data_IF_902857341127
#
_entry.id   IF_902857341127
#
_cell.length_a   1.000
_cell.length_b   1.000
_cell.length_c   1.000
_cell.angle_alpha   90.00
_cell.angle_beta   90.00
_cell.angle_gamma   90.00
#
_symmetry.space_group_name_H-M   'P 1'
#
loop_
_entity.id
_entity.type
_entity.pdbx_description
1 polymer ?
#
# COMPACT_ATOMS: atom_id res chain seq x y z
N UNK A 1 16.17 -22.41 5.37
CA UNK A 1 14.58 -21.79 5.15
C UNK A 1 14.52 -20.33 5.09
N UNK A 2 14.66 -19.38 4.00
CA UNK A 2 14.87 -17.83 4.38
C UNK A 2 13.76 -17.42 4.71
N UNK A 3 13.70 -16.56 6.01
CA UNK A 3 12.54 -15.81 6.55
C UNK A 3 12.82 -14.57 6.99
N UNK A 4 12.18 -14.06 7.03
CA UNK A 4 11.73 -12.27 7.50
C UNK A 4 11.27 -12.44 8.88
N UNK A 5 11.81 -11.73 9.97
CA UNK A 5 11.09 -10.99 11.22
C UNK A 5 11.24 -9.27 10.57
N UNK A 6 9.91 -8.71 11.67
CA UNK A 6 9.94 -7.11 11.74
C UNK A 6 11.37 -6.50 12.47
N UNK A 7 11.83 -7.57 13.16
CA UNK A 7 12.92 -6.35 13.31
C UNK A 7 14.74 -7.41 12.77
N UNK A 8 14.59 -8.15 12.24
CA UNK A 8 15.88 -8.03 10.95
C UNK A 8 15.72 -8.25 9.75
N UNK A 9 14.47 -7.49 9.41
CA UNK A 9 14.22 -6.58 7.72
C UNK A 9 15.95 -6.03 7.52
N UNK A 10 15.92 -6.64 6.09
CA UNK A 10 16.93 -5.61 5.85
C UNK A 10 16.33 -4.35 4.60
N UNK A 11 15.61 -3.95 4.20
CA UNK A 11 14.87 -3.01 4.05
C UNK A 11 14.04 -2.18 4.89
N UNK A 12 14.09 -0.93 4.99
CA UNK A 12 13.63 0.20 5.89
C UNK A 12 12.93 1.59 5.10
N UNK A 13 11.68 1.43 5.36
CA UNK A 13 10.92 2.58 4.75
C UNK A 13 10.56 3.66 6.00
N UNK A 14 10.66 5.19 6.06
CA UNK A 14 9.62 5.64 6.98
C UNK A 14 9.16 7.02 6.33
N UNK A 15 8.49 6.91 6.11
CA UNK A 15 7.99 8.36 5.19
C UNK A 15 6.00 8.37 5.28
N UNK A 16 6.01 9.59 5.28
CA UNK A 16 4.29 10.58 5.26
C UNK A 16 3.82 9.35 6.56
N UNK A 17 4.08 8.95 7.26
CA UNK A 17 3.55 8.13 8.38
C UNK A 17 3.62 6.90 8.35
N UNK A 18 3.87 5.91 7.29
CA UNK A 18 4.10 5.03 6.53
C UNK A 18 5.47 4.23 6.87
N UNK A 19 5.43 3.51 7.92
CA UNK A 19 6.41 2.60 8.54
C UNK A 19 6.50 0.95 7.45
N UNK A 20 7.62 0.77 6.84
CA UNK A 20 7.62 -0.31 5.90
C UNK A 20 9.36 -1.05 6.46
N UNK A 21 9.12 -2.63 6.58
CA UNK A 21 10.28 -3.38 6.90
C UNK A 21 9.81 -4.03 5.78
N UNK A 22 10.96 -4.17 5.04
CA UNK A 22 11.17 -5.46 3.67
C UNK A 22 12.16 -6.24 3.52
N UNK A 23 12.04 -7.23 2.54
CA UNK A 23 12.88 -8.49 2.05
C UNK A 23 12.35 -8.59 0.89
N UNK A 24 13.60 -9.09 -0.17
CA UNK A 24 12.93 -9.74 -1.46
C UNK A 24 13.45 -11.39 -0.80
N UNK A 25 12.56 -12.28 -1.28
CA UNK A 25 12.64 -13.39 -1.34
C UNK A 25 12.54 -14.00 -3.45
N UNK A 26 13.25 -14.52 -3.37
CA UNK A 26 13.22 -15.34 -5.31
C UNK A 26 11.72 -15.09 -6.16
N UNK A 27 11.88 -13.21 -6.53
CA UNK A 27 11.09 -12.45 -7.13
C UNK A 27 9.85 -12.35 -6.33
N UNK A 28 9.68 -11.89 -5.24
CA UNK A 28 9.04 -11.18 -4.27
C UNK A 28 9.26 -10.85 -3.08
N UNK A 29 8.50 -9.66 -2.91
CA UNK A 29 9.34 -8.49 -2.08
C UNK A 29 8.09 -9.20 -0.82
N UNK A 30 8.28 -9.18 0.28
CA UNK A 30 7.37 -9.38 1.70
C UNK A 30 8.11 -8.35 2.44
N UNK A 31 6.91 -7.68 3.31
CA UNK A 31 7.07 -5.93 3.78
C UNK A 31 6.16 -6.11 4.74
N UNK A 32 6.40 -5.95 6.01
CA UNK A 32 5.57 -5.47 7.33
C UNK A 32 5.47 -3.81 7.06
N UNK A 33 3.95 -3.82 7.18
CA UNK A 33 3.93 -2.32 7.56
C UNK A 33 3.14 -1.62 8.09
N UNK A 34 3.11 -0.71 9.15
CA UNK A 34 2.59 0.14 9.76
C UNK A 34 1.91 1.79 9.42
N UNK A 35 0.64 1.91 9.79
CA UNK A 35 0.55 2.89 9.28
C UNK A 35 -0.13 3.93 10.46
N UNK A 36 0.64 5.19 10.65
CA UNK A 36 0.51 6.04 11.52
C UNK A 36 -0.65 6.93 11.31
N UNK A 37 -0.97 7.20 10.41
CA UNK A 37 -2.18 8.02 9.99
C UNK A 37 -3.07 7.52 8.97
N UNK A 38 -4.46 8.36 8.48
CA UNK A 38 -4.88 8.04 7.80
C UNK A 38 -3.88 8.29 6.45
N UNK A 39 -4.04 7.33 5.28
CA UNK A 39 -3.03 7.30 3.86
C UNK A 39 -4.42 7.33 2.91
N UNK A 40 -4.59 7.57 1.89
CA UNK A 40 -4.58 7.95 0.19
C UNK A 40 -3.25 7.69 -0.44
N UNK A 41 -3.33 6.26 -1.01
CA UNK A 41 -1.93 6.07 -1.65
C UNK A 41 -2.58 6.36 -3.13
N UNK A 42 -3.47 6.70 -3.74
CA UNK A 42 -4.05 6.73 -5.05
C UNK A 42 -2.69 8.05 -5.60
N UNK A 43 -2.72 9.11 -4.93
CA UNK A 43 -1.78 9.82 -5.47
C UNK A 43 -0.53 9.49 -5.74
N UNK A 44 -0.07 8.40 -5.25
CA UNK A 44 1.30 8.12 -5.51
C UNK A 44 1.39 7.01 -6.53
N UNK A 45 0.04 6.93 -7.64
CA UNK A 45 -0.31 6.15 -8.32
C UNK A 45 0.10 6.59 -9.74
N UNK A 46 -0.15 8.11 -10.08
CA UNK A 46 -0.73 8.68 -10.53
C UNK A 46 0.30 8.33 -11.97
N UNK A 47 0.09 8.59 -13.34
CA UNK A 47 0.78 8.13 -14.79
C UNK A 47 1.15 6.67 -14.64
N UNK A 48 0.83 6.15 -13.76
CA UNK A 48 0.86 4.83 -14.46
C UNK A 48 -0.93 4.17 -14.77
N UNK A 49 -0.62 3.31 -15.61
CA UNK A 49 -2.09 2.70 -16.41
C UNK A 49 -3.59 2.91 -15.49
N UNK A 50 -4.22 3.86 -15.87
CA UNK A 50 -5.26 4.15 -14.80
C UNK A 50 -5.04 4.85 -13.68
N UNK A 51 -4.19 4.78 -13.21
CA UNK A 51 -3.76 5.93 -12.11
C UNK A 51 -3.70 4.95 -10.94
N UNK A 52 -3.26 3.81 -11.33
CA UNK A 52 -3.78 2.72 -10.49
C UNK A 52 -2.40 1.43 -10.01
N UNK A 53 -2.12 0.80 -9.00
CA UNK A 53 -0.82 -0.12 -8.97
C UNK A 53 -1.33 -1.21 -9.94
N UNK A 54 -0.10 -1.84 -10.54
CA UNK A 54 -0.51 -2.65 -11.17
C UNK A 54 0.42 -4.18 -10.98
N UNK A 55 0.38 -4.28 -9.72
CA UNK A 55 0.81 -5.02 -8.46
C UNK A 55 -0.46 -5.97 -8.02
N UNK A 56 -0.17 -7.17 -8.22
CA UNK A 56 -0.97 -7.92 -7.01
C UNK A 56 -0.47 -8.12 -5.72
N UNK A 57 -1.29 -8.08 -4.84
CA UNK A 57 -0.57 -8.07 -3.24
C UNK A 57 -1.46 -9.25 -2.59
N UNK A 58 -0.80 -9.99 -1.85
CA UNK A 58 -1.45 -10.88 -0.46
C UNK A 58 -1.10 -10.54 0.52
N UNK A 59 -2.00 -10.58 1.66
CA UNK A 59 -1.71 -9.79 2.54
C UNK A 59 -2.67 -10.53 4.29
N UNK A 60 -1.70 -10.29 5.08
CA UNK A 60 -3.06 -10.33 6.20
C UNK A 60 -3.00 -9.01 6.94
N UNK A 61 -4.14 -8.43 7.54
CA UNK A 61 -4.50 -7.68 8.24
C UNK A 61 -4.39 -8.05 10.00
N UNK A 62 -3.45 -7.60 10.42
CA UNK A 62 -3.16 -8.13 11.82
C UNK A 62 -4.24 -6.29 12.96
N UNK A 63 -4.57 -5.44 12.04
CA UNK A 63 -4.68 -4.38 12.83
C UNK A 63 -5.32 -3.39 11.94
N UNK A 64 -6.18 -2.57 12.16
CA UNK A 64 -6.88 -1.55 11.35
C UNK A 64 -7.76 -2.16 10.56
N UNK A 65 -7.72 -0.85 9.59
CA UNK A 65 -8.38 -1.30 7.92
C UNK A 65 -8.20 -0.84 6.71
N UNK A 66 -8.20 -1.53 5.63
CA UNK A 66 -8.28 -1.04 4.75
C UNK A 66 -9.16 -0.71 3.59
N UNK A 67 -9.03 0.04 2.42
CA UNK A 67 -10.17 -0.09 1.48
C UNK A 67 -9.90 -0.27 0.57
N UNK A 68 -9.55 -1.15 -0.31
CA UNK A 68 -9.04 -1.38 -1.61
C UNK A 68 -10.02 -0.49 -2.56
N UNK A 69 -10.07 0.21 -3.61
CA UNK A 69 -10.55 0.59 -4.72
C UNK A 69 -10.05 0.52 -5.71
N UNK A 70 -11.59 -0.44 -6.73
CA UNK A 70 -10.91 -0.71 -8.01
C UNK A 70 -11.81 0.41 -9.13
N UNK A 71 -11.65 0.08 -10.22
CA UNK A 71 -12.95 0.81 -10.91
C UNK A 71 -14.25 0.51 -11.04
N UNK A 72 -14.54 -0.83 -10.41
CA UNK A 72 -15.95 -1.79 -10.43
C UNK A 72 -16.59 -1.65 -9.16
N UNK A 73 -15.74 -1.43 -8.25
CA UNK A 73 -16.03 -1.33 -6.80
C UNK A 73 -14.85 -0.65 -5.38
N UNK A 74 -15.25 -1.16 -4.28
CA UNK A 74 -14.48 -1.19 -3.48
C UNK A 74 -14.60 -2.39 -2.51
N UNK A 75 -13.69 -2.84 -2.13
CA UNK A 75 -13.21 -4.23 -1.63
C UNK A 75 -12.74 -3.67 -0.04
N UNK A 76 -13.27 -4.11 1.20
CA UNK A 76 -12.96 -3.26 2.66
C UNK A 76 -12.40 -4.48 3.09
N UNK A 77 -11.51 -3.89 3.93
CA UNK A 77 -10.37 -5.87 4.64
C UNK A 77 -10.31 -5.04 6.10
N UNK A 78 -10.27 -5.96 7.09
CA UNK A 78 -10.70 -6.19 8.58
C UNK A 78 -9.95 -6.79 9.00
N UNK A 79 -9.27 -6.21 10.73
CA UNK A 79 -8.34 -7.18 11.21
C UNK A 79 -9.05 -8.45 11.82
N UNK A 80 -7.79 -9.64 10.94
CA UNK A 80 -8.34 -10.53 11.06
C UNK A 80 -8.20 -11.73 9.93
N UNK A 81 -8.80 -10.48 8.91
CA UNK A 81 -8.37 -10.69 7.19
C UNK A 81 -7.42 -11.34 6.98
N UNK A 82 -7.33 -12.44 5.75
CA UNK A 82 -6.10 -12.32 4.67
C UNK A 82 -6.95 -11.74 3.50
N UNK A 83 -6.16 -11.32 2.80
CA UNK A 83 -6.49 -10.48 1.35
C UNK A 83 -6.06 -11.14 -0.01
N UNK A 84 -7.00 -10.88 -1.23
CA UNK A 84 -5.85 -10.93 -2.39
C UNK A 84 -6.35 -9.48 -3.64
N UNK A 85 -5.37 -8.68 -3.38
CA UNK A 85 -5.52 -7.37 -4.22
C UNK A 85 -5.51 -7.16 -5.67
N UNK A 86 -5.90 -7.42 -6.29
CA UNK A 86 -5.94 -7.93 -7.93
C UNK A 86 -5.33 -5.92 -8.18
N UNK A 87 -4.67 -6.57 -9.57
CA UNK A 87 -4.15 -5.44 -10.11
C UNK A 87 -4.95 -4.51 -10.56
N UNK A 88 -4.51 -3.15 -10.84
CA UNK A 88 -5.83 -1.79 -11.04
C UNK A 88 -6.16 -1.52 -9.57
N UNK A 89 -5.54 -1.69 -8.40
CA UNK A 89 -6.09 -1.00 -7.37
C UNK A 89 -5.86 0.30 -6.69
N UNK A 90 -6.37 1.16 -5.83
CA UNK A 90 -5.57 2.16 -5.35
C UNK A 90 -5.73 1.05 -3.79
N UNK A 91 -5.33 2.27 -3.04
CA UNK A 91 -6.47 2.25 -1.34
C UNK A 91 -6.22 3.09 -0.43
N UNK A 92 -7.23 3.23 0.69
CA UNK A 92 -6.84 4.20 1.57
C UNK A 92 -6.82 2.82 2.97
N UNK A 93 -6.30 3.22 3.45
CA UNK A 93 -5.52 2.80 4.66
C UNK A 93 -5.74 3.79 5.66
N UNK A 94 -6.33 3.06 7.35
CA UNK A 94 -6.75 3.79 8.10
C UNK A 94 -5.79 3.87 8.99
N UNK A 95 -5.13 5.04 10.31
CA UNK A 95 -4.65 4.97 11.18
C UNK A 95 -4.52 3.91 11.95
N UNK A 96 -3.24 3.64 12.00
CA UNK A 96 -2.84 2.56 13.01
C UNK A 96 -3.24 1.18 12.52
N UNK A 97 -3.41 0.88 11.49
CA UNK A 97 -3.23 -0.59 10.46
C UNK A 97 -2.09 -0.88 10.59
N UNK A 98 -1.94 -2.63 10.78
CA UNK A 98 -0.57 -2.91 10.33
C UNK A 98 -1.20 -4.44 9.84
N UNK A 99 0.00 -4.60 8.93
CA UNK A 99 0.22 -5.79 7.91
C UNK A 99 1.50 -6.77 7.86
N UNK A 100 1.07 -8.02 7.23
CA UNK A 100 2.07 -8.38 6.65
C UNK A 100 1.66 -8.57 4.93
N UNK A 101 2.56 -7.95 4.07
CA UNK A 101 2.16 -8.25 2.26
C UNK A 101 3.31 -8.90 1.58
N UNK A 102 2.56 -9.79 0.49
CA UNK A 102 3.68 -9.92 -0.38
C UNK A 102 3.35 -9.72 -1.66
N UNK A 103 4.47 -9.15 -2.23
CA UNK A 103 4.24 -8.56 -3.73
C UNK A 103 4.97 -9.34 -4.60
N UNK A 104 4.88 -9.63 -6.14
CA UNK A 104 5.80 -10.26 -7.07
C UNK A 104 6.84 -8.46 -7.13
N UNK A 105 7.88 -9.10 -6.96
CA UNK A 105 8.76 -7.84 -7.14
C UNK A 105 8.98 -6.97 -8.65
N UNK A 106 8.97 -7.51 -9.65
CA UNK A 106 8.76 -6.95 -10.69
C UNK A 106 7.82 -5.92 -10.89
N UNK A 107 6.48 -6.62 -11.03
CA UNK A 107 5.93 -5.20 -11.06
C UNK A 107 5.30 -4.39 -9.89
N UNK A 108 5.66 -4.87 -8.62
CA UNK A 108 5.78 -3.96 -7.41
C UNK A 108 6.93 -2.76 -7.86
N UNK A 109 8.10 -2.93 -8.41
CA UNK A 109 9.25 -2.04 -8.77
C UNK A 109 9.05 -0.88 -9.85
N UNK A 110 7.67 -1.17 -10.33
CA UNK A 110 6.58 -0.65 -11.61
C UNK A 110 6.24 0.36 -10.49
N UNK A 111 5.43 0.08 -10.01
CA UNK A 111 4.95 1.07 -8.97
C UNK A 111 5.44 2.02 -7.89
N UNK A 112 6.74 1.12 -7.49
CA UNK A 112 7.63 2.23 -6.88
C UNK A 112 8.50 3.26 -7.39
N UNK A 113 8.48 3.08 -9.07
CA UNK A 113 9.26 3.66 -9.59
C UNK A 113 8.84 5.80 -9.59
N UNK A 114 7.12 5.04 -9.91
CA UNK A 114 5.93 6.01 -10.19
C UNK A 114 5.93 6.93 -8.56
N UNK A 115 5.48 5.99 -7.67
CA UNK A 115 5.21 6.49 -6.48
C UNK A 115 6.70 7.59 -5.73
N UNK A 116 7.82 7.15 -6.25
CA UNK A 116 8.90 7.86 -5.75
C UNK A 116 8.90 9.18 -6.67
N UNK A 117 8.76 9.14 -7.81
CA UNK A 117 8.71 10.14 -8.93
C UNK A 117 7.28 11.49 -8.35
N UNK A 118 5.86 11.03 -7.84
CA UNK A 118 5.03 11.46 -7.87
C UNK A 118 5.10 12.42 -6.15
N UNK A 119 5.89 11.47 -5.01
CA UNK A 119 6.58 12.22 -4.05
C UNK A 119 7.30 12.68 -3.66
N UNK A 120 8.47 13.17 -5.11
CA UNK A 120 9.49 14.03 -5.03
C UNK A 120 8.43 15.41 -5.96
N UNK A 121 7.52 15.53 -6.24
CA UNK A 121 6.73 16.19 -6.81
C UNK A 121 6.10 16.87 -6.14
N UNK A 122 5.53 16.03 -4.79
CA UNK A 122 4.44 16.35 -3.97
C UNK A 122 5.06 17.51 -2.93
N UNK A 123 6.91 17.34 -3.00
CA UNK A 123 7.69 17.86 -2.29
C UNK A 123 7.99 19.72 -2.15
N UNK A 124 7.57 19.73 -3.60
CA UNK A 124 7.71 20.77 -4.51
C UNK A 124 6.08 21.74 -4.60
N UNK A 125 4.64 20.51 -4.26
CA UNK A 125 3.20 21.07 -4.53
C UNK A 125 2.86 19.85 -3.69
N UNK A 126 2.48 20.30 -2.32
CA UNK A 126 1.94 19.67 -1.30
C UNK A 126 0.68 19.00 -1.53
N UNK A 127 -0.37 19.59 -2.10
CA UNK A 127 -1.65 19.83 -2.95
C UNK A 127 -1.71 18.66 -3.59
N UNK A 128 -0.37 18.22 -4.00
CA UNK A 128 -0.44 16.66 -5.00
C UNK A 128 -0.71 15.61 -4.46
N UNK A 129 -0.27 15.53 -3.17
CA UNK A 129 -0.61 14.48 -1.71
C UNK A 129 -2.50 14.74 -1.11
N UNK A 130 -2.62 15.92 -1.10
CA UNK A 130 -3.90 16.21 -0.21
C UNK A 130 -5.26 16.01 -1.08
N UNK A 131 -5.55 15.00 -0.78
CA UNK A 131 -7.18 14.60 -1.82
C UNK A 131 -7.36 13.19 -1.73
N UNK A 132 -7.75 12.81 -0.65
CA UNK A 132 -8.58 11.32 -0.38
C UNK A 132 -9.68 11.69 0.55
N UNK A 133 -11.05 11.91 0.20
CA UNK A 133 -12.12 11.40 1.30
C UNK A 133 -12.33 9.94 1.85
N UNK A 134 -12.24 10.06 3.14
CA UNK A 134 -12.96 8.61 3.95
C UNK A 134 -13.90 8.21 2.91
N UNK A 135 -13.64 6.75 2.97
CA UNK A 135 -14.70 6.08 2.40
C UNK A 135 -16.18 6.64 2.59
N UNK A 136 -17.03 6.40 1.73
CA UNK A 136 -18.26 6.73 2.52
C UNK A 136 -18.94 5.35 3.55
N UNK A 137 -19.29 5.15 4.42
CA UNK A 137 -20.04 4.42 4.94
C UNK A 137 -20.40 3.21 3.94
N UNK A 138 -20.51 2.22 3.70
CA UNK A 138 -21.34 1.04 2.63
C UNK A 138 -22.88 1.00 3.30
N UNK A 139 -23.64 1.23 2.38
CA UNK A 139 -25.48 1.17 3.26
C UNK A 139 -25.76 -0.07 3.47
N UNK A 140 -26.17 0.02 4.62
CA UNK A 140 -26.91 -0.80 5.46
C UNK A 140 -27.52 -1.92 4.77
#
# INVERSE_FOLDING_TARGET
>A
MPSISKHAAAGTLNLLGIERRYQTFEGHTVAFETYHRDVDLAPLFRGLPGDRCPSPHWGVLRRGKIVFRYEDGEEVIEAGEAYYARPGHTAWVAAGTELVEFSPSGPLEQAKAASVQNLVAALTDPDLLGGGRAASPAAA
#
